data_IF_950826622786
#
_entry.id   IF_950826622786
#
_cell.length_a   1.000
_cell.length_b   1.000
_cell.length_c   1.000
_cell.angle_alpha   90.00
_cell.angle_beta   90.00
_cell.angle_gamma   90.00
#
_symmetry.space_group_name_H-M   'P 1'
#
loop_
_entity.id
_entity.type
_entity.pdbx_description
1 polymer ?
#
# COMPACT_ATOMS: atom_id res chain seq x y z
N UNK A 1 -2.73 5.31 14.94
CA UNK A 1 -3.46 5.84 13.65
C UNK A 1 -3.91 4.85 13.02
N UNK A 2 -5.40 5.20 12.24
CA UNK A 2 -5.15 4.35 11.06
C UNK A 2 -5.24 4.96 10.12
N UNK A 3 -4.42 4.42 8.16
CA UNK A 3 -4.55 5.26 7.83
C UNK A 3 -4.57 4.54 6.61
N UNK A 4 -4.50 4.77 5.07
CA UNK A 4 -4.97 4.24 3.95
C UNK A 4 -3.61 3.95 3.27
N UNK A 5 -3.47 2.83 2.38
CA UNK A 5 -1.83 2.67 2.22
C UNK A 5 -1.44 3.72 1.24
N UNK A 6 -2.26 4.45 0.20
CA UNK A 6 -1.57 5.70 0.02
C UNK A 6 -0.85 6.76 0.55
N UNK A 7 -2.19 7.33 2.22
CA UNK A 7 -1.59 8.13 2.63
C UNK A 7 -0.35 7.41 3.42
N UNK A 8 -0.39 6.07 3.97
CA UNK A 8 0.45 5.29 5.11
C UNK A 8 2.40 5.78 3.46
N UNK A 9 2.02 5.59 2.53
CA UNK A 9 3.01 5.87 1.64
C UNK A 9 3.60 7.38 1.34
N UNK A 10 2.45 8.09 1.45
CA UNK A 10 2.75 9.78 1.32
C UNK A 10 3.31 10.19 2.82
N UNK A 11 3.06 9.48 3.88
CA UNK A 11 3.88 10.25 4.99
C UNK A 11 5.38 9.81 5.15
N UNK A 12 5.56 8.36 4.28
CA UNK A 12 7.07 8.28 3.98
C UNK A 12 7.94 9.26 2.90
N UNK A 13 7.39 10.21 2.23
CA UNK A 13 7.42 10.52 1.13
C UNK A 13 7.96 9.71 0.24
N UNK A 14 7.20 8.47 -0.21
CA UNK A 14 7.66 7.66 -1.27
C UNK A 14 6.62 7.96 -2.51
N UNK A 15 7.00 8.76 -3.48
CA UNK A 15 6.17 7.88 -4.98
C UNK A 15 5.69 6.56 -4.81
N UNK A 16 5.02 6.81 -5.89
CA UNK A 16 4.59 5.08 -6.68
C UNK A 16 5.52 4.19 -6.76
N UNK A 17 6.61 5.02 -7.72
CA UNK A 17 7.79 4.70 -8.47
C UNK A 17 8.57 4.31 -7.05
N UNK A 18 8.99 4.79 -6.19
CA UNK A 18 9.26 4.36 -5.63
C UNK A 18 9.48 3.23 -4.50
N UNK A 19 7.89 3.42 -4.05
CA UNK A 19 7.41 2.08 -3.60
C UNK A 19 6.90 0.85 -3.70
N UNK A 20 6.82 0.88 -4.91
CA UNK A 20 7.25 -0.24 -5.88
C UNK A 20 8.57 -0.69 -5.65
N UNK A 21 9.67 -0.15 -6.15
CA UNK A 21 10.98 -0.87 -5.92
C UNK A 21 11.12 -1.19 -4.65
N UNK A 22 10.95 -0.42 -3.60
CA UNK A 22 10.92 -0.64 -1.98
C UNK A 22 10.35 -2.26 -1.47
N UNK A 23 9.22 -2.27 -2.42
CA UNK A 23 8.19 -3.91 -2.22
C UNK A 23 8.56 -4.70 -3.05
N UNK A 24 9.29 -4.31 -4.14
CA UNK A 24 9.16 -5.30 -5.14
C UNK A 24 8.33 -5.99 -6.16
N UNK A 25 7.66 -4.80 -6.73
CA UNK A 25 6.39 -4.42 -7.28
C UNK A 25 6.50 -3.96 -8.40
N UNK A 26 5.43 -3.90 -9.79
CA UNK A 26 5.64 -2.69 -10.38
C UNK A 26 4.61 -1.48 -9.49
N UNK A 27 4.88 -0.65 -10.64
CA UNK A 27 3.81 0.61 -10.23
C UNK A 27 2.36 0.75 -9.90
N UNK A 28 2.26 -0.02 -10.94
CA UNK A 28 0.85 -0.43 -11.57
C UNK A 28 0.05 -1.22 -10.19
N UNK A 29 0.91 -2.06 -9.98
CA UNK A 29 0.49 -3.06 -8.78
C UNK A 29 0.21 -1.77 -7.41
N UNK A 30 1.34 -0.97 -6.93
CA UNK A 30 0.63 0.02 -6.53
C UNK A 30 -0.66 0.51 -6.64
N UNK A 31 -0.24 1.61 -7.37
CA UNK A 31 -1.93 2.25 -7.85
C UNK A 31 -2.75 1.42 -7.74
N UNK A 32 -3.29 -0.12 -8.33
CA UNK A 32 -4.05 -1.19 -8.01
C UNK A 32 -4.29 -1.07 -6.73
N UNK A 33 -3.47 -1.27 -5.90
CA UNK A 33 -3.99 -1.42 -4.06
C UNK A 33 -4.35 -0.13 -3.42
N UNK A 34 -4.04 1.02 -4.08
CA UNK A 34 -4.27 2.07 -3.48
C UNK A 34 -5.66 2.24 -4.09
N UNK A 35 -6.18 1.94 -5.18
CA UNK A 35 -7.39 2.37 -6.08
C UNK A 35 -8.43 1.20 -5.33
N UNK A 36 -7.89 -0.08 -4.48
CA UNK A 36 -8.99 -1.17 -4.01
C UNK A 36 -9.04 -1.93 -5.19
N UNK A 37 -9.12 -2.13 -6.25
CA UNK A 37 -8.69 -2.67 -7.38
C UNK A 37 -8.13 -4.34 -7.65
N UNK A 38 -6.78 -4.08 -6.29
CA UNK A 38 -6.94 -5.20 -5.78
C UNK A 38 -5.96 -5.23 -4.49
N UNK A 39 -5.60 -6.33 -4.07
CA UNK A 39 -4.98 -6.00 -2.34
C UNK A 39 -3.61 -6.98 -2.14
N UNK A 40 -2.68 -6.95 -1.66
CA UNK A 40 -1.40 -7.58 -1.33
C UNK A 40 -1.82 -8.24 -0.61
N UNK A 41 -0.84 -9.55 -0.59
CA UNK A 41 -1.22 -10.49 -0.13
C UNK A 41 -0.44 -10.69 1.42
N UNK A 42 -0.35 -11.57 1.83
CA UNK A 42 0.70 -11.76 3.36
C UNK A 42 2.06 -11.52 3.30
N UNK A 43 2.67 -11.90 2.50
CA UNK A 43 3.96 -11.87 2.34
C UNK A 43 4.29 -10.41 1.27
N UNK A 44 3.49 -9.60 0.73
CA UNK A 44 3.31 -7.95 0.74
C UNK A 44 2.74 -7.17 1.73
N UNK A 45 2.40 -7.26 2.27
CA UNK A 45 1.86 -6.84 3.74
C UNK A 45 3.05 -6.75 4.34
N UNK A 46 3.81 -7.87 4.69
CA UNK A 46 5.02 -7.43 5.66
C UNK A 46 5.85 -6.31 5.17
N UNK A 47 6.37 -6.38 3.59
CA UNK A 47 6.94 -5.54 2.84
C UNK A 47 6.26 -4.20 2.86
N UNK A 48 5.38 -3.84 3.16
CA UNK A 48 4.38 -2.74 2.53
C UNK A 48 5.07 -2.21 4.44
N UNK A 49 4.71 -3.15 5.65
CA UNK A 49 4.80 -3.00 6.59
C UNK A 49 6.23 -2.39 7.18
N UNK A 50 6.79 -2.95 6.27
CA UNK A 50 8.82 -2.43 6.32
C UNK A 50 9.15 -0.65 5.54
N UNK A 51 8.34 -1.41 4.80
CA UNK A 51 8.51 0.30 3.66
C UNK A 51 8.04 1.31 4.26
N UNK A 52 6.67 1.05 4.68
CA UNK A 52 5.66 2.24 5.08
C UNK A 52 5.76 2.87 6.55
N UNK A 53 6.74 1.90 7.23
CA UNK A 53 6.82 1.98 8.82
C UNK A 53 5.32 1.96 9.41
N UNK A 54 4.31 1.06 8.48
CA UNK A 54 3.23 1.06 9.73
C UNK A 54 2.80 -0.69 9.71
N UNK A 55 1.95 -0.29 10.62
CA UNK A 55 1.36 -1.75 11.29
C UNK A 55 0.16 -2.11 10.68
N UNK A 56 -0.09 -4.21 10.11
CA UNK A 56 -0.95 -4.37 9.59
C UNK A 56 -2.60 -3.83 9.85
N UNK A 57 -2.30 -3.78 11.35
CA UNK A 57 -3.77 -3.19 11.83
C UNK A 57 -3.96 -2.03 11.74
N UNK A 58 -2.88 -0.53 11.53
CA UNK A 58 -3.55 0.40 11.43
C UNK A 58 -3.55 0.61 10.02
N UNK A 59 -3.71 -0.20 8.88
CA UNK A 59 -4.00 0.11 7.57
C UNK A 59 -5.53 -0.18 7.21
N UNK A 60 -5.83 0.90 6.86
CA UNK A 60 -7.23 0.81 6.44
C UNK A 60 -7.17 0.46 5.15
N UNK A 61 -7.88 -0.99 4.48
CA UNK A 61 -8.43 -1.52 3.30
C UNK A 61 -9.45 -0.99 2.64
N UNK A 62 -9.68 0.03 1.91
CA UNK A 62 -10.73 0.44 1.59
C UNK A 62 -11.79 -0.82 0.83
N UNK A 63 -13.04 -0.91 0.64
CA UNK A 63 -13.96 -1.54 0.10
C UNK A 63 -14.18 -1.55 -1.73
N UNK A 64 -13.42 -3.25 -2.51
CA UNK A 64 -13.80 -2.37 -3.71
C UNK A 64 -15.07 -1.62 -4.01
N UNK A 65 -15.21 -0.71 -4.86
CA UNK A 65 -16.12 -0.22 -5.38
C UNK A 65 -16.55 -1.06 -6.56
N UNK A 66 -17.92 -1.33 -6.43
CA UNK A 66 -18.50 -1.71 -7.87
C UNK A 66 -19.36 -0.46 -8.31
N UNK A 67 -18.68 -0.08 -9.49
CA UNK A 67 -19.70 0.72 -9.89
C UNK A 67 -20.56 0.82 -11.26
#
# INVERSE_FOLDING_TARGET
MKVTLKAARVNTQMTQKNAAEAIGVTEDTISNWERSKSFPDAMQIKKIERAYHVAYNDIIFLPKINA
#
